data_IF_564042553504
#
_entry.id   IF_564042553504
#
_cell.length_a   1.000
_cell.length_b   1.000
_cell.length_c   1.000
_cell.angle_alpha   90.00
_cell.angle_beta   90.00
_cell.angle_gamma   90.00
#
_symmetry.space_group_name_H-M   'P 1'
#
loop_
_entity.id
_entity.type
_entity.pdbx_description
1 polymer ?
#
# COMPACT_ATOMS: atom_id res chain seq x y z
N UNK A 1 -16.80 -43.92 -52.20
CA UNK A 1 -17.72 -44.09 -52.90
C UNK A 1 -16.82 -43.86 -54.28
N UNK A 2 -16.12 -44.66 -55.04
CA UNK A 2 -16.25 -44.60 -56.44
C UNK A 2 -17.59 -44.15 -57.15
N UNK A 3 -16.87 -42.77 -58.07
CA UNK A 3 -17.66 -42.23 -58.89
C UNK A 3 -17.57 -43.38 -60.07
N UNK A 4 -18.98 -43.48 -60.34
CA UNK A 4 -19.56 -44.87 -61.77
C UNK A 4 -19.12 -44.24 -63.01
N UNK A 5 -19.25 -42.56 -63.61
CA UNK A 5 -18.67 -41.89 -64.32
C UNK A 5 -17.99 -40.83 -64.07
N UNK A 6 -16.66 -40.87 -65.62
CA UNK A 6 -16.27 -39.35 -65.57
C UNK A 6 -16.71 -38.24 -65.49
N UNK A 7 -16.49 -37.07 -65.68
CA UNK A 7 -17.16 -36.34 -65.92
C UNK A 7 -17.17 -35.79 -67.63
N UNK A 8 -16.29 -36.63 -68.11
CA UNK A 8 -16.04 -35.87 -69.77
C UNK A 8 -17.58 -36.84 -69.55
N UNK A 9 -17.51 -38.27 -69.54
CA UNK A 9 -18.86 -39.12 -69.94
C UNK A 9 -19.88 -38.37 -69.49
N UNK A 10 -20.42 -37.94 -68.28
CA UNK A 10 -21.39 -36.93 -67.93
C UNK A 10 -21.34 -35.99 -69.06
N UNK A 11 -20.25 -34.71 -69.13
CA UNK A 11 -20.96 -33.87 -69.96
C UNK A 11 -20.97 -33.83 -71.60
N UNK A 12 -20.49 -35.36 -71.80
CA UNK A 12 -20.80 -36.43 -73.08
C UNK A 12 -22.26 -36.32 -73.08
N UNK A 13 -22.69 -36.98 -72.12
CA UNK A 13 -24.19 -37.31 -72.14
C UNK A 13 -24.77 -36.12 -71.97
N UNK A 14 -24.98 -35.05 -70.95
CA UNK A 14 -25.72 -33.66 -71.33
C UNK A 14 -25.16 -32.95 -72.93
N UNK A 15 -24.07 -33.06 -73.36
CA UNK A 15 -24.08 -32.22 -74.87
C UNK A 15 -25.05 -33.33 -75.30
N UNK A 16 -25.29 -34.89 -75.89
CA UNK A 16 -26.07 -35.70 -76.49
C UNK A 16 -27.30 -34.95 -76.42
N UNK A 17 -27.50 -34.98 -75.14
CA UNK A 17 -29.47 -34.45 -74.81
C UNK A 17 -29.56 -33.08 -75.43
N UNK A 18 -28.66 -32.07 -74.90
CA UNK A 18 -28.33 -30.83 -75.93
C UNK A 18 -28.61 -30.99 -77.50
N UNK A 19 -27.77 -31.93 -78.49
CA UNK A 19 -27.80 -32.20 -79.86
C UNK A 19 -29.51 -33.04 -80.46
N UNK A 20 -29.87 -33.52 -79.11
CA UNK A 20 -31.64 -33.64 -79.36
C UNK A 20 -32.02 -34.76 -79.46
N UNK A 21 -30.80 -35.62 -78.32
CA UNK A 21 -31.46 -37.19 -78.19
C UNK A 21 -31.81 -37.44 -76.72
N UNK A 22 -33.17 -38.38 -76.96
CA UNK A 22 -34.39 -38.35 -75.72
C UNK A 22 -33.51 -38.54 -74.36
N UNK A 23 -33.83 -37.74 -73.35
CA UNK A 23 -33.44 -38.19 -72.08
C UNK A 23 -33.62 -40.15 -72.06
N UNK A 24 -34.70 -40.79 -72.10
CA UNK A 24 -34.86 -42.37 -71.94
C UNK A 24 -33.93 -43.20 -72.69
N UNK A 25 -33.62 -43.04 -73.75
CA UNK A 25 -32.16 -43.79 -74.28
C UNK A 25 -30.78 -43.84 -73.65
N UNK A 26 -30.52 -41.78 -73.08
CA UNK A 26 -29.52 -41.67 -72.79
C UNK A 26 -29.14 -42.68 -71.28
N UNK A 27 -30.39 -42.36 -70.50
CA UNK A 27 -30.65 -43.30 -69.10
C UNK A 27 -30.48 -44.83 -68.92
N UNK A 28 -31.28 -45.41 -70.36
CA UNK A 28 -31.00 -46.87 -70.63
C UNK A 28 -29.38 -46.89 -71.10
N UNK A 29 -29.04 -46.45 -72.31
CA UNK A 29 -27.59 -46.64 -72.37
C UNK A 29 -26.37 -46.49 -70.87
N UNK A 30 -26.42 -45.42 -70.19
CA UNK A 30 -25.84 -44.88 -69.21
C UNK A 30 -25.97 -46.24 -68.08
N UNK A 31 -27.57 -46.62 -67.70
CA UNK A 31 -27.62 -47.00 -67.06
C UNK A 31 -28.21 -46.65 -65.54
N UNK A 32 -28.73 -45.32 -65.95
CA UNK A 32 -29.21 -44.13 -64.97
C UNK A 32 -30.25 -44.00 -65.09
N UNK A 33 -30.88 -43.24 -63.50
CA UNK A 33 -32.41 -43.19 -63.31
C UNK A 33 -32.74 -41.80 -64.34
N UNK A 34 -33.79 -40.99 -64.63
CA UNK A 34 -33.88 -39.77 -65.03
C UNK A 34 -33.54 -38.90 -64.28
N UNK A 35 -33.78 -38.82 -62.68
CA UNK A 35 -33.46 -37.57 -61.56
C UNK A 35 -31.62 -38.07 -61.61
N UNK A 36 -31.15 -39.09 -62.06
CA UNK A 36 -29.56 -38.37 -62.10
C UNK A 36 -29.46 -37.48 -63.19
N UNK A 37 -29.64 -38.32 -64.27
CA UNK A 37 -29.50 -37.28 -65.47
C UNK A 37 -29.61 -35.50 -65.36
N UNK A 38 -31.13 -35.38 -64.87
CA UNK A 38 -31.51 -33.72 -64.83
C UNK A 38 -30.28 -33.65 -63.56
N UNK A 39 -30.12 -34.02 -62.65
CA UNK A 39 -29.18 -33.51 -61.47
C UNK A 39 -27.86 -33.14 -62.24
N UNK A 40 -27.59 -34.24 -63.10
CA UNK A 40 -26.53 -33.66 -64.03
C UNK A 40 -26.49 -32.77 -65.29
N UNK A 41 -27.48 -32.46 -65.49
CA UNK A 41 -27.86 -31.28 -66.37
C UNK A 41 -27.59 -30.26 -65.60
N UNK A 42 -28.23 -30.05 -64.78
CA UNK A 42 -28.39 -28.57 -63.80
C UNK A 42 -26.77 -28.30 -63.57
N UNK A 43 -26.12 -29.10 -63.33
CA UNK A 43 -24.74 -29.16 -62.68
C UNK A 43 -23.54 -28.91 -64.29
N UNK A 44 -23.92 -29.25 -65.21
CA UNK A 44 -22.55 -29.31 -66.61
C UNK A 44 -23.42 -28.74 -67.28
N UNK A 45 -24.88 -28.72 -67.86
CA UNK A 45 -25.47 -27.87 -68.45
C UNK A 45 -24.53 -26.59 -69.07
N UNK A 46 -23.96 -26.59 -70.89
CA UNK A 46 -23.20 -25.60 -70.89
C UNK A 46 -21.97 -25.15 -70.90
N UNK A 47 -21.37 -26.58 -70.07
CA UNK A 47 -19.83 -26.15 -69.06
C UNK A 47 -19.04 -26.88 -70.64
N UNK A 48 -18.03 -26.48 -70.38
CA UNK A 48 -16.67 -27.51 -71.69
C UNK A 48 -15.92 -28.48 -70.20
N UNK A 49 -15.38 -29.46 -70.75
CA UNK A 49 -14.74 -30.61 -70.05
C UNK A 49 -13.42 -29.78 -68.75
N UNK A 50 -12.91 -28.65 -69.64
CA UNK A 50 -11.78 -27.56 -69.22
C UNK A 50 -12.57 -26.92 -67.94
N UNK A 51 -13.78 -26.42 -68.41
CA UNK A 51 -14.53 -25.69 -67.34
C UNK A 51 -14.77 -26.40 -66.34
N UNK A 52 -15.37 -27.32 -66.36
CA UNK A 52 -15.72 -28.54 -64.95
C UNK A 52 -14.62 -28.94 -64.38
N UNK A 53 -13.24 -28.86 -64.74
CA UNK A 53 -12.03 -29.17 -64.40
C UNK A 53 -11.93 -27.71 -63.46
N UNK A 54 -12.02 -27.00 -64.06
CA UNK A 54 -11.59 -25.66 -63.51
C UNK A 54 -12.59 -25.59 -62.17
N UNK A 55 -13.98 -25.92 -62.54
CA UNK A 55 -14.79 -25.04 -61.48
C UNK A 55 -14.31 -26.27 -60.12
N UNK A 56 -14.14 -27.55 -60.20
CA UNK A 56 -13.88 -28.36 -59.23
C UNK A 56 -12.49 -28.26 -58.42
N UNK A 57 -11.41 -27.54 -59.39
CA UNK A 57 -10.64 -26.86 -58.41
C UNK A 57 -10.70 -25.41 -57.65
N UNK A 58 -11.25 -24.90 -58.37
CA UNK A 58 -11.53 -23.75 -57.49
C UNK A 58 -13.09 -24.09 -56.72
N UNK A 59 -13.43 -24.97 -56.33
CA UNK A 59 -14.67 -25.77 -55.43
C UNK A 59 -13.68 -25.97 -54.36
N UNK A 60 -12.57 -27.00 -54.60
CA UNK A 60 -11.58 -27.30 -53.82
C UNK A 60 -10.69 -26.32 -52.83
N UNK A 61 -10.02 -25.79 -53.48
CA UNK A 61 -9.67 -24.42 -53.13
C UNK A 61 -10.14 -23.67 -52.19
N UNK A 62 -11.61 -23.30 -52.70
CA UNK A 62 -12.43 -22.69 -51.78
C UNK A 62 -12.88 -23.41 -50.29
N UNK A 63 -13.06 -24.73 -50.56
CA UNK A 63 -13.23 -25.50 -49.57
C UNK A 63 -11.68 -25.57 -48.31
N UNK A 64 -10.77 -25.41 -48.77
CA UNK A 64 -9.24 -25.18 -47.90
C UNK A 64 -8.84 -24.16 -47.84
N UNK A 65 -9.51 -23.04 -48.14
CA UNK A 65 -9.35 -21.96 -47.72
C UNK A 65 -10.42 -21.09 -46.61
N UNK A 66 -11.63 -21.92 -46.89
CA UNK A 66 -12.53 -22.16 -46.06
C UNK A 66 -12.18 -22.17 -44.52
N UNK A 67 -11.34 -23.76 -44.52
CA UNK A 67 -10.99 -23.92 -43.52
C UNK A 67 -9.86 -23.55 -42.92
N UNK A 68 -8.91 -23.18 -43.50
CA UNK A 68 -7.93 -22.52 -42.96
C UNK A 68 -8.32 -20.94 -42.41
N UNK A 69 -9.42 -20.20 -42.89
CA UNK A 69 -10.12 -19.08 -42.60
C UNK A 69 -10.58 -19.57 -41.35
N UNK A 70 -11.17 -20.51 -41.14
CA UNK A 70 -11.57 -21.05 -39.67
C UNK A 70 -10.81 -21.26 -38.50
N UNK A 71 -9.86 -22.14 -38.94
CA UNK A 71 -8.62 -22.87 -37.84
C UNK A 71 -7.83 -21.01 -37.39
N UNK A 72 -7.45 -20.14 -38.56
CA UNK A 72 -7.26 -18.98 -37.94
C UNK A 72 -8.04 -18.03 -37.12
N UNK A 73 -9.04 -18.04 -37.16
CA UNK A 73 -10.22 -17.52 -36.23
C UNK A 73 -10.09 -18.41 -34.82
N UNK A 74 -9.82 -19.10 -34.76
CA UNK A 74 -10.18 -19.85 -33.97
C UNK A 74 -8.55 -19.61 -32.55
N UNK A 75 -7.89 -19.61 -33.45
CA UNK A 75 -6.18 -19.61 -33.44
C UNK A 75 -6.19 -18.05 -32.73
N UNK A 76 -6.82 -17.01 -33.07
CA UNK A 76 -6.90 -15.92 -32.95
C UNK A 76 -7.67 -15.20 -31.79
N UNK A 77 -9.05 -15.60 -31.61
CA UNK A 77 -9.93 -15.94 -30.47
C UNK A 77 -8.84 -16.44 -29.52
N UNK A 78 -8.07 -17.58 -29.56
CA UNK A 78 -7.55 -18.43 -28.33
C UNK A 78 -6.23 -17.47 -27.93
N UNK A 79 -6.08 -16.55 -28.32
CA UNK A 79 -4.85 -15.76 -28.55
C UNK A 79 -5.00 -14.26 -27.63
N UNK A 80 -6.24 -13.26 -28.29
CA UNK A 80 -6.79 -13.36 -27.61
C UNK A 80 -7.28 -13.38 -26.18
N UNK A 81 -8.16 -14.37 -25.77
CA UNK A 81 -8.06 -14.65 -24.70
C UNK A 81 -6.95 -14.97 -23.41
N UNK A 82 -6.03 -15.32 -24.17
CA UNK A 82 -4.60 -15.44 -23.22
C UNK A 82 -4.36 -14.43 -23.06
N UNK A 83 -4.64 -12.86 -24.21
CA UNK A 83 -3.66 -11.82 -23.55
C UNK A 83 -4.19 -11.19 -22.94
N UNK A 84 -5.87 -11.12 -23.02
CA UNK A 84 -6.98 -10.71 -21.70
C UNK A 84 -6.48 -10.50 -20.34
N UNK A 85 -5.79 -11.87 -20.59
CA UNK A 85 -5.68 -12.85 -19.01
C UNK A 85 -4.58 -12.80 -18.53
N UNK A 86 -3.31 -12.50 -19.15
CA UNK A 86 -1.99 -11.39 -18.42
C UNK A 86 -1.96 -10.39 -18.54
N UNK A 87 -2.51 -9.80 -19.20
CA UNK A 87 -2.39 -8.02 -19.48
C UNK A 87 -3.53 -7.34 -18.45
N UNK A 88 -3.77 -7.62 -17.69
CA UNK A 88 -4.62 -6.79 -16.75
C UNK A 88 -4.60 -5.38 -16.36
N UNK A 89 -3.38 -4.89 -15.69
CA UNK A 89 -2.91 -3.26 -15.84
C UNK A 89 -2.76 -2.36 -16.93
N UNK A 90 -3.42 -1.22 -16.38
CA UNK A 90 -3.57 -0.39 -17.78
C UNK A 90 -2.12 0.05 -18.01
N UNK A 91 -1.22 -0.02 -17.76
CA UNK A 91 0.27 0.15 -17.89
C UNK A 91 0.62 -0.90 -18.76
N UNK A 92 0.23 -1.94 -18.38
CA UNK A 92 0.85 -3.57 -19.13
C UNK A 92 0.13 -2.91 -20.90
N UNK A 93 -1.24 -2.83 -20.73
CA UNK A 93 -2.33 -2.57 -21.44
C UNK A 93 -1.51 -1.86 -22.63
N UNK A 94 -1.19 -0.42 -22.00
CA UNK A 94 -0.27 0.39 -23.13
C UNK A 94 0.87 0.58 -23.58
N UNK A 95 1.71 -0.83 -22.67
CA UNK A 95 3.18 -1.20 -23.87
C UNK A 95 2.69 -1.66 -25.10
N UNK A 96 1.79 -3.19 -24.79
CA UNK A 96 1.49 -3.91 -25.57
C UNK A 96 1.51 -3.36 -26.60
N UNK A 97 -0.51 -2.34 -26.72
CA UNK A 97 -0.85 -0.98 -27.81
C UNK A 97 0.34 -0.69 -28.60
N UNK A 98 1.18 -0.20 -27.82
CA UNK A 98 2.18 0.73 -28.20
C UNK A 98 3.38 -0.25 -29.28
N UNK A 99 3.61 -1.57 -28.87
CA UNK A 99 4.05 -2.35 -29.50
C UNK A 99 3.78 -2.82 -30.69
N UNK A 100 2.36 -2.96 -30.91
CA UNK A 100 1.28 -2.94 -32.01
C UNK A 100 1.14 -2.09 -32.58
N UNK A 101 1.75 -0.81 -32.28
CA UNK A 101 1.33 0.37 -33.16
C UNK A 101 2.97 0.08 -34.24
N UNK A 102 3.63 0.34 -33.27
CA UNK A 102 5.53 0.44 -33.92
C UNK A 102 5.78 -0.76 -34.93
N UNK A 103 5.71 -2.11 -34.42
CA UNK A 103 5.97 -3.57 -34.90
C UNK A 103 4.72 -4.00 -36.04
N UNK A 104 3.73 -3.51 -35.46
CA UNK A 104 3.05 -4.53 -36.63
C UNK A 104 2.33 -3.35 -37.42
N UNK A 105 2.58 -1.86 -37.36
CA UNK A 105 1.91 -0.88 -38.21
C UNK A 105 0.37 -0.42 -38.24
N UNK A 106 -0.28 -1.22 -37.04
CA UNK A 106 -1.60 -1.32 -36.82
C UNK A 106 -1.58 0.11 -36.36
N UNK A 107 -3.16 0.58 -36.66
CA UNK A 107 -3.42 1.99 -36.53
C UNK A 107 -3.69 1.51 -35.03
N UNK A 108 -3.60 3.41 -34.18
CA UNK A 108 -3.86 3.25 -32.71
C UNK A 108 -5.66 2.35 -32.32
N UNK A 109 -6.33 2.72 -33.14
CA UNK A 109 -7.63 2.76 -33.06
C UNK A 109 -7.90 0.63 -33.08
N UNK A 110 -7.16 0.44 -33.86
CA UNK A 110 -6.86 -1.49 -33.95
C UNK A 110 -6.42 -1.73 -32.93
N UNK A 111 -5.19 -1.54 -32.19
CA UNK A 111 -4.00 -1.65 -31.39
C UNK A 111 -4.69 -1.55 -29.77
N UNK A 112 -5.64 -0.21 -30.06
CA UNK A 112 -6.57 0.16 -28.63
C UNK A 112 -7.43 -1.01 -27.90
N UNK A 113 -8.26 -1.01 -29.20
CA UNK A 113 -9.32 -2.20 -29.39
C UNK A 113 -8.96 -4.11 -29.20
N UNK A 114 -7.52 -4.30 -29.49
CA UNK A 114 -7.38 -5.47 -29.62
C UNK A 114 -6.92 -6.00 -27.75
N UNK A 115 -6.50 -4.82 -27.90
CA UNK A 115 -5.61 -5.08 -25.82
C UNK A 115 -6.93 -4.45 -24.60
N UNK A 116 -8.24 -3.77 -25.24
CA UNK A 116 -9.28 -3.48 -24.41
C UNK A 116 -8.97 -2.45 -24.10
N UNK A 117 -8.18 -1.41 -24.34
CA UNK A 117 -7.30 0.02 -23.73
C UNK A 117 -8.52 0.85 -24.24
N UNK A 118 -8.71 2.27 -23.70
CA UNK A 118 -9.23 3.03 -24.50
C UNK A 118 -8.24 4.28 -25.05
N UNK A 119 -8.72 4.97 -26.07
CA UNK A 119 -7.13 5.81 -26.85
C UNK A 119 -7.46 7.17 -26.19
N UNK A 120 -8.27 7.58 -24.76
CA UNK A 120 -8.05 8.41 -23.84
C UNK A 120 -6.90 8.14 -23.40
N UNK A 121 -6.93 6.95 -22.54
CA UNK A 121 -6.31 5.85 -21.50
C UNK A 121 -4.75 5.72 -22.34
N UNK A 122 -4.61 5.59 -23.66
CA UNK A 122 -3.44 4.96 -24.49
C UNK A 122 -2.53 6.40 -24.43
N UNK A 123 -3.20 7.88 -24.89
CA UNK A 123 -2.63 8.81 -25.08
C UNK A 123 -2.23 9.90 -23.71
N UNK A 124 -2.99 9.27 -22.60
CA UNK A 124 -2.67 9.86 -21.10
C UNK A 124 -1.22 10.24 -21.11
N UNK A 125 -0.97 11.20 -21.05
CA UNK A 125 0.46 11.79 -20.42
C UNK A 125 0.57 11.65 -18.89
N UNK A 126 0.87 10.88 -18.03
CA UNK A 126 1.36 11.41 -16.86
C UNK A 126 1.94 12.64 -16.57
N UNK A 127 0.58 13.50 -15.83
CA UNK A 127 1.63 14.83 -15.37
C UNK A 127 2.43 14.75 -14.87
N UNK A 128 3.82 15.26 -14.43
CA UNK A 128 4.74 15.19 -13.72
C UNK A 128 4.26 15.83 -12.28
N UNK A 129 4.63 15.25 -11.50
CA UNK A 129 3.73 15.99 -10.09
C UNK A 129 4.82 16.89 -9.73
N UNK A 130 4.91 18.25 -8.95
CA UNK A 130 5.26 19.19 -8.71
C UNK A 130 5.49 18.64 -7.10
N UNK A 131 6.41 17.38 -6.56
CA UNK A 131 6.73 17.33 -5.25
C UNK A 131 8.58 17.86 -5.01
N UNK A 132 9.02 18.08 -5.99
CA UNK A 132 10.67 18.38 -5.37
C UNK A 132 10.56 19.12 -3.62
N UNK A 133 10.11 20.25 -4.00
CA UNK A 133 9.92 20.80 -2.35
C UNK A 133 9.86 20.08 -1.26
N UNK A 134 8.54 19.38 -1.81
CA UNK A 134 8.34 19.00 -0.37
C UNK A 134 9.30 17.18 -0.49
N UNK A 135 10.18 16.92 -1.25
CA UNK A 135 11.16 15.83 -1.05
C UNK A 135 12.45 16.07 -0.65
N UNK A 136 12.60 17.34 -0.72
CA UNK A 136 13.64 17.83 -0.10
C UNK A 136 13.77 17.90 1.26
N UNK A 137 12.36 19.17 2.14
CA UNK A 137 12.01 18.85 3.49
C UNK A 137 11.91 17.65 4.28
N UNK A 138 11.65 17.14 3.21
CA UNK A 138 10.75 15.56 3.82
C UNK A 138 12.44 15.01 4.25
N UNK A 139 13.41 15.19 3.58
CA UNK A 139 15.01 14.64 3.63
C UNK A 139 15.25 15.17 4.68
N UNK A 140 15.18 16.30 4.50
CA UNK A 140 16.02 17.12 5.71
C UNK A 140 15.10 16.76 7.04
N UNK A 141 14.26 16.39 6.70
CA UNK A 141 12.99 16.12 8.76
C UNK A 141 13.62 14.59 8.88
N UNK A 142 13.98 13.85 7.86
CA UNK A 142 14.62 11.89 7.93
C UNK A 142 16.07 11.96 8.82
N UNK A 143 16.56 13.44 8.19
CA UNK A 143 17.79 13.36 8.82
C UNK A 143 18.40 13.78 10.01
N UNK A 144 17.36 14.62 10.41
CA UNK A 144 16.87 15.30 11.85
C UNK A 144 16.61 14.55 12.77
N UNK A 145 15.75 13.64 11.89
CA UNK A 145 14.77 12.73 13.00
C UNK A 145 14.74 11.67 12.67
N UNK A 146 16.14 10.43 12.67
CA UNK A 146 16.30 9.53 12.11
C UNK A 146 15.16 8.22 12.49
N UNK A 147 14.85 8.07 13.17
CA UNK A 147 13.74 6.92 13.85
C UNK A 147 12.16 7.78 13.74
N UNK A 148 12.18 8.45 13.17
CA UNK A 148 10.79 9.20 12.41
C UNK A 148 10.12 8.29 11.26
N UNK A 149 9.20 7.17 11.63
CA UNK A 149 8.85 6.88 10.56
C UNK A 149 7.86 7.66 9.72
N UNK A 150 7.05 8.09 8.39
CA UNK A 150 6.31 8.26 7.74
C UNK A 150 5.37 8.75 7.96
N UNK A 151 4.18 8.35 9.31
CA UNK A 151 3.44 9.04 9.94
C UNK A 151 4.20 9.90 10.79
N UNK A 152 4.87 10.25 11.69
CA UNK A 152 5.47 11.45 12.46
C UNK A 152 6.24 12.31 10.90
N UNK A 153 6.80 11.81 10.27
CA UNK A 153 7.41 12.90 8.87
C UNK A 153 5.75 13.81 8.71
N UNK A 154 5.10 12.99 8.23
CA UNK A 154 3.66 13.92 8.01
C UNK A 154 3.04 14.78 8.58
N UNK A 155 3.35 14.05 10.10
CA UNK A 155 2.77 14.87 11.18
C UNK A 155 3.33 16.61 10.95
N UNK A 156 4.79 16.15 11.05
CA UNK A 156 5.84 17.45 11.02
C UNK A 156 5.50 18.20 9.66
N UNK A 157 5.38 17.73 8.55
CA UNK A 157 5.07 18.32 7.29
C UNK A 157 3.65 18.69 6.48
N UNK A 158 2.76 17.67 7.91
CA UNK A 158 1.30 18.77 7.94
C UNK A 158 1.24 19.96 8.98
N UNK A 159 1.91 20.16 10.08
CA UNK A 159 1.97 21.32 10.88
C UNK A 159 2.67 22.74 10.10
N UNK A 160 3.90 22.20 9.06
CA UNK A 160 4.36 22.87 8.43
C UNK A 160 3.41 23.42 6.98
N UNK A 161 1.85 22.95 6.81
CA UNK A 161 1.23 23.21 5.72
C UNK A 161 1.48 22.90 4.28
N UNK A 162 2.46 21.71 4.01
CA UNK A 162 3.25 21.20 3.11
C UNK A 162 2.72 20.30 2.33
N UNK A 163 1.80 19.65 3.14
CA UNK A 163 0.84 18.33 2.88
C UNK A 163 -0.38 18.06 3.58
N UNK A 164 -1.18 17.81 3.07
CA UNK A 164 -2.48 17.37 3.54
C UNK A 164 -2.50 15.30 3.35
N UNK A 165 -2.47 14.83 2.35
CA UNK A 165 -2.87 13.94 1.95
C UNK A 165 -1.79 12.81 2.20
N UNK A 166 -1.86 12.22 3.34
CA UNK A 166 -0.63 10.81 3.76
C UNK A 166 -0.77 9.90 2.82
N UNK A 167 -0.98 9.77 1.72
CA UNK A 167 -1.39 8.66 0.83
C UNK A 167 0.08 9.44 -0.09
N UNK A 168 0.36 11.16 -0.30
CA UNK A 168 1.43 11.43 -1.27
C UNK A 168 2.59 11.66 -0.28
N UNK A 169 2.63 11.61 1.02
CA UNK A 169 3.71 11.62 1.89
C UNK A 169 3.71 10.34 1.85
N UNK A 170 3.54 9.19 2.31
CA UNK A 170 3.69 7.42 1.81
C UNK A 170 4.56 7.35 0.39
N UNK A 171 4.12 7.82 -0.38
CA UNK A 171 4.56 7.65 -1.82
C UNK A 171 6.03 8.34 -1.66
N UNK A 172 5.94 9.60 -1.81
CA UNK A 172 7.52 10.04 -1.65
C UNK A 172 8.78 9.54 -0.71
N UNK A 173 8.38 8.84 0.58
CA UNK A 173 9.05 8.00 1.73
C UNK A 173 9.50 7.04 1.04
N UNK A 174 8.06 6.08 0.07
CA UNK A 174 9.14 4.65 -0.25
C UNK A 174 10.05 5.05 -1.71
N UNK A 175 9.51 6.48 -2.83
CA UNK A 175 10.30 7.04 -3.72
C UNK A 175 11.66 7.49 -3.06
N UNK A 176 11.98 8.11 -1.72
CA UNK A 176 13.19 8.22 -1.50
C UNK A 176 13.77 7.80 -0.76
N UNK A 177 13.24 6.56 -0.70
CA UNK A 177 14.59 4.76 0.11
C UNK A 177 14.36 5.59 1.84
N UNK A 178 13.48 6.49 2.19
CA UNK A 178 13.75 7.32 3.99
C UNK A 178 13.12 6.15 5.04
N UNK A 179 12.96 4.77 4.50
CA UNK A 179 12.41 3.52 5.71
C UNK A 179 13.04 3.56 6.38
N UNK A 180 12.40 3.61 7.62
CA UNK A 180 13.35 3.18 9.34
C UNK A 180 13.48 1.36 9.29
N UNK A 181 14.03 0.83 9.27
CA UNK A 181 14.51 -0.51 9.40
C UNK A 181 14.00 -0.58 10.88
N UNK A 182 13.15 -1.76 10.96
CA UNK A 182 12.38 -2.04 12.19
C UNK A 182 12.79 -3.41 12.58
N UNK A 183 13.18 -4.25 13.31
CA UNK A 183 12.72 -5.88 13.41
C UNK A 183 11.49 -5.89 13.83
N UNK A 184 11.15 -6.85 12.86
CA UNK A 184 9.68 -7.28 12.92
C UNK A 184 10.07 -8.76 14.49
N UNK A 185 9.53 -8.22 15.23
CA UNK A 185 8.69 -9.17 16.33
C UNK A 185 7.76 -9.92 15.68
N UNK A 186 8.16 -11.09 15.94
CA UNK A 186 6.01 -12.13 16.55
C UNK A 186 5.75 -11.44 17.33
N UNK A 187 4.65 -11.26 17.21
CA UNK A 187 3.28 -10.33 18.51
C UNK A 187 2.37 -11.60 18.44
N UNK A 188 2.56 -12.20 19.54
CA UNK A 188 1.60 -13.11 20.42
C UNK A 188 0.64 -12.34 20.56
N UNK A 189 -0.82 -12.43 20.08
CA UNK A 189 -2.10 -11.51 20.33
C UNK A 189 -2.55 -12.00 21.19
N UNK A 190 -1.98 -10.93 22.10
CA UNK A 190 -3.13 -10.42 23.12
C UNK A 190 -4.07 -9.57 23.20
N UNK A 191 -4.87 -9.84 23.91
CA UNK A 191 -6.15 -9.06 23.84
C UNK A 191 -5.48 -7.43 24.69
N UNK A 192 -5.74 -6.43 23.93
CA UNK A 192 -5.34 -5.36 24.38
C UNK A 192 -6.24 -4.43 25.56
N UNK A 193 -5.78 -4.57 26.56
CA UNK A 193 -6.59 -4.27 27.74
C UNK A 193 -6.16 -2.45 27.01
N UNK A 194 -7.66 -2.20 27.38
CA UNK A 194 -7.72 -0.75 27.11
C UNK A 194 -7.37 -0.01 28.25
N UNK A 195 -6.38 1.01 28.07
CA UNK A 195 -6.01 1.70 29.59
C UNK A 195 -7.11 2.51 29.32
N UNK A 196 -7.50 3.10 30.66
CA UNK A 196 -8.48 4.41 30.86
C UNK A 196 -8.37 5.65 30.84
N UNK A 197 -8.68 6.11 29.88
CA UNK A 197 -7.84 7.72 29.67
C UNK A 197 -8.35 9.15 30.72
N UNK A 198 -7.89 9.55 31.29
CA UNK A 198 -8.36 10.74 32.12
C UNK A 198 -8.89 11.65 31.17
N UNK A 199 -10.09 12.37 30.75
CA UNK A 199 -11.32 13.17 30.33
C UNK A 199 -10.18 14.72 30.58
N UNK A 200 -9.72 15.04 31.81
CA UNK A 200 -9.13 16.55 31.85
C UNK A 200 -7.69 16.50 32.15
N UNK A 201 -6.95 17.68 31.73
CA UNK A 201 -5.66 18.02 32.66
C UNK A 201 -5.55 17.83 34.07
N UNK A 202 -4.53 17.51 34.66
CA UNK A 202 -4.26 17.02 35.74
C UNK A 202 -5.06 16.23 36.98
N UNK A 203 -6.05 14.89 36.18
CA UNK A 203 -6.62 14.46 36.51
C UNK A 203 -5.78 13.03 37.54
N UNK A 204 -4.93 12.67 36.62
CA UNK A 204 -3.48 11.78 36.16
C UNK A 204 -2.22 11.66 35.90
N UNK A 205 -1.39 12.06 36.49
CA UNK A 205 0.06 11.92 36.03
C UNK A 205 0.29 10.30 36.20
N UNK A 206 1.33 10.24 35.64
CA UNK A 206 2.24 8.96 36.08
C UNK A 206 3.62 9.51 35.53
N UNK A 207 4.33 9.00 36.51
CA UNK A 207 6.10 8.47 37.09
C UNK A 207 6.57 7.76 36.88
N UNK A 208 7.98 7.43 36.49
CA UNK A 208 9.04 6.67 36.55
C UNK A 208 10.22 6.86 35.98
N UNK A 209 11.34 6.02 36.36
CA UNK A 209 12.53 6.70 36.61
C UNK A 209 13.16 5.44 35.23
N UNK A 210 14.35 6.42 34.63
CA UNK A 210 15.16 5.80 33.52
C UNK A 210 16.19 6.40 33.79
N UNK A 211 16.99 5.07 33.52
CA UNK A 211 18.45 5.15 33.97
C UNK A 211 19.50 5.27 33.03
N UNK A 212 20.89 5.78 32.33
CA UNK A 212 21.72 5.90 31.71
C UNK A 212 22.83 5.70 31.90
N UNK A 213 23.88 5.82 31.29
CA UNK A 213 25.68 6.42 32.09
C UNK A 213 25.85 7.52 31.16
N UNK A 214 27.06 8.50 31.82
CA UNK A 214 27.83 8.75 31.37
C UNK A 214 29.20 8.43 30.50
N UNK A 215 29.52 8.97 29.70
CA UNK A 215 31.28 8.29 28.76
C UNK A 215 32.47 7.72 29.89
N UNK A 216 32.19 8.15 31.34
CA UNK A 216 32.97 7.94 32.09
C UNK A 216 32.77 6.75 32.61
N UNK A 217 31.40 6.30 32.38
CA UNK A 217 30.64 5.36 32.85
C UNK A 217 29.93 4.91 34.36
N UNK A 218 30.12 6.12 34.63
CA UNK A 218 28.98 6.70 36.16
C UNK A 218 27.38 7.02 35.78
N UNK A 219 26.69 6.10 36.68
CA UNK A 219 25.25 6.01 36.26
C UNK A 219 24.49 7.97 36.34
N UNK A 220 23.46 7.88 36.17
CA UNK A 220 22.46 8.80 36.26
C UNK A 220 21.10 8.49 35.99
N UNK A 221 20.68 8.99 36.77
CA UNK A 221 18.79 8.71 37.07
C UNK A 221 18.17 9.74 35.74
N UNK A 222 16.98 9.65 35.80
CA UNK A 222 16.41 10.46 35.01
C UNK A 222 14.79 10.14 36.02
N UNK A 223 13.83 10.82 36.62
CA UNK A 223 12.57 11.09 37.01
C UNK A 223 11.98 11.43 36.01
N UNK A 224 11.16 11.00 34.87
CA UNK A 224 9.90 11.13 33.87
C UNK A 224 8.80 11.47 34.44
N UNK A 225 7.81 12.93 34.70
CA UNK A 225 6.35 12.99 35.07
C UNK A 225 5.64 13.62 33.97
N UNK A 226 4.45 12.87 33.60
CA UNK A 226 3.77 13.04 32.53
C UNK A 226 2.18 13.25 32.59
N UNK A 227 1.50 13.94 32.63
CA UNK A 227 -0.12 14.04 32.37
C UNK A 227 -0.50 12.81 31.39
N UNK A 228 -1.48 12.13 31.96
CA UNK A 228 -1.80 11.01 30.87
C UNK A 228 -3.16 11.68 30.38
N UNK A 229 -3.60 12.33 30.19
CA UNK A 229 -4.92 13.09 28.92
C UNK A 229 -4.00 13.28 27.80
N UNK A 230 -3.34 14.64 28.04
CA UNK A 230 -2.52 15.05 26.77
C UNK A 230 -1.52 14.75 26.85
N UNK A 231 -0.48 13.86 27.28
CA UNK A 231 0.57 13.17 27.36
C UNK A 231 1.52 14.51 27.20
N UNK A 232 1.64 15.51 27.80
CA UNK A 232 2.81 16.26 28.10
C UNK A 232 3.25 15.90 29.24
N UNK A 233 4.69 15.69 28.48
CA UNK A 233 5.75 15.96 30.09
C UNK A 233 6.19 17.03 30.63
N UNK A 234 5.48 16.72 31.78
CA UNK A 234 5.15 18.14 32.79
C UNK A 234 6.85 18.28 32.92
N UNK A 235 7.51 17.21 33.69
CA UNK A 235 9.14 17.84 33.95
C UNK A 235 10.11 16.92 34.04
N UNK A 236 10.93 16.88 34.14
CA UNK A 236 12.49 15.52 33.95
C UNK A 236 13.13 15.71 35.12
N UNK A 237 13.23 15.50 36.09
CA UNK A 237 14.32 15.52 37.17
C UNK A 237 15.58 14.80 36.82
N UNK A 238 16.87 14.94 36.44
CA UNK A 238 18.17 14.35 35.92
C UNK A 238 19.60 14.36 37.31
N UNK A 239 19.59 13.64 37.73
CA UNK A 239 20.61 13.44 39.02
C UNK A 239 21.47 12.35 39.01
N UNK A 240 22.90 12.06 39.11
CA UNK A 240 23.44 11.10 39.42
C UNK A 240 22.70 9.90 40.81
N UNK A 241 21.74 10.36 41.57
CA UNK A 241 21.30 9.82 42.64
C UNK A 241 20.59 10.48 42.69
N UNK A 242 18.78 10.15 43.18
CA UNK A 242 17.81 10.94 43.48
C UNK A 242 17.08 9.89 44.66
N UNK A 243 16.51 11.15 45.82
CA UNK A 243 16.31 10.67 46.96
C UNK A 243 14.62 11.22 46.82
N UNK A 244 13.70 10.03 48.03
CA UNK A 244 12.58 10.27 47.80
C UNK A 244 11.97 11.81 48.02
N UNK A 245 12.96 12.89 48.94
CA UNK A 245 12.78 14.13 49.68
C UNK A 245 13.14 14.90 47.81
N UNK A 246 14.06 14.86 46.80
CA UNK A 246 14.47 15.40 45.90
C UNK A 246 13.06 14.96 44.84
N UNK A 247 12.58 14.30 44.88
CA UNK A 247 11.02 13.56 44.03
C UNK A 247 9.86 15.01 44.77
N UNK A 248 9.79 14.43 46.00
CA UNK A 248 9.13 15.80 46.82
C UNK A 248 9.42 16.72 46.52
N UNK A 249 9.87 17.58 46.30
CA UNK A 249 10.66 19.04 45.99
C UNK A 249 9.91 19.28 44.75
N UNK A 250 11.05 17.87 43.69
CA UNK A 250 9.97 18.43 42.01
C UNK A 250 8.55 18.29 41.78
N UNK A 251 8.41 17.28 42.13
CA UNK A 251 6.69 17.54 42.23
C UNK A 251 6.21 18.65 42.91
N UNK A 252 6.26 19.10 44.12
CA UNK A 252 6.04 20.33 44.28
C UNK A 252 6.36 21.50 43.48
N UNK A 253 7.36 21.98 42.60
CA UNK A 253 7.73 22.58 41.57
C UNK A 253 6.79 22.34 40.55
N UNK A 254 6.23 21.18 40.10
CA UNK A 254 5.38 20.76 39.32
C UNK A 254 4.17 21.37 39.87
N UNK A 255 3.79 20.95 40.52
CA UNK A 255 2.48 21.25 41.05
C UNK A 255 1.77 22.85 41.05
N UNK A 256 3.37 24.06 41.58
CA UNK A 256 3.13 25.53 41.62
C UNK A 256 2.88 25.91 39.89
N UNK A 257 3.94 24.47 39.06
CA UNK A 257 3.77 25.36 37.54
C UNK A 257 2.35 24.65 36.94
N UNK A 258 2.06 23.90 37.38
CA UNK A 258 1.34 23.14 36.44
C UNK A 258 -0.74 23.18 36.86
N UNK A 259 -0.48 23.03 38.02
CA UNK A 259 -1.80 22.62 38.97
C UNK A 259 -1.64 21.16 39.71
N UNK A 260 -1.83 20.90 40.87
CA UNK A 260 -1.80 19.16 41.25
C UNK A 260 -2.57 18.48 40.59
N UNK A 261 -2.68 17.33 40.47
CA UNK A 261 -2.95 16.23 40.06
C UNK A 261 -4.04 15.92 41.25
N UNK A 262 -5.20 14.94 40.73
CA UNK A 262 -6.13 14.26 41.81
C UNK A 262 -5.49 12.91 42.22
N UNK A 263 -4.18 12.47 41.22
CA UNK A 263 -3.74 11.14 41.83
C UNK A 263 -2.32 11.04 40.55
N UNK A 264 -1.04 10.49 41.52
CA UNK A 264 -0.12 9.69 40.97
C UNK A 264 0.18 8.50 40.48
N UNK A 265 0.20 7.72 39.71
CA UNK A 265 0.53 6.44 39.59
C UNK A 265 1.98 5.94 38.88
N UNK A 266 2.73 5.50 40.35
CA UNK A 266 3.95 5.41 40.37
C UNK A 266 4.15 3.63 40.29
N UNK A 267 5.60 3.31 40.60
CA UNK A 267 6.13 1.61 41.06
C UNK A 267 6.18 2.10 42.73
N UNK A 268 6.50 0.66 42.51
CA UNK A 268 6.67 0.05 44.51
C UNK A 268 8.30 0.48 44.32
N UNK A 269 8.85 1.95 44.02
CA UNK A 269 10.29 2.02 44.18
C UNK A 269 10.30 2.86 45.65
N UNK A 270 11.59 2.39 45.99
CA UNK A 270 11.98 3.29 47.41
C UNK A 270 11.69 4.57 48.14
N UNK A 271 12.04 5.16 46.49
CA UNK A 271 11.66 6.51 46.74
C UNK A 271 10.52 7.25 46.47
N UNK A 272 9.49 6.51 46.03
CA UNK A 272 7.71 6.68 46.23
C UNK A 272 7.17 6.42 47.04
N UNK A 273 8.00 5.22 47.66
CA UNK A 273 7.11 4.53 49.22
C UNK A 273 8.15 5.43 50.31
N UNK A 274 8.61 6.28 50.41
CA UNK A 274 9.14 7.13 51.21
C UNK A 274 8.52 7.87 52.46
N UNK A 275 9.07 8.03 53.30
CA UNK A 275 8.21 8.53 54.43
C UNK A 275 7.78 10.56 54.19
N UNK A 276 9.03 10.91 53.44
CA UNK A 276 8.58 12.37 52.31
C UNK A 276 7.60 12.31 51.45
N UNK A 277 7.95 11.11 50.56
CA UNK A 277 6.58 10.80 49.76
C UNK A 277 4.79 11.02 50.22
N UNK A 278 4.82 9.95 51.56
CA UNK A 278 3.93 10.18 52.09
C UNK A 278 2.93 11.15 52.97
N UNK A 279 4.13 12.17 53.38
CA UNK A 279 3.99 13.25 54.33
C UNK A 279 3.24 14.66 52.92
N UNK A 280 3.96 14.39 52.21
CA UNK A 280 3.43 15.11 50.65
C UNK A 280 2.30 15.22 50.22
N UNK A 281 2.07 13.86 49.92
CA UNK A 281 0.32 13.63 49.40
C UNK A 281 -0.24 13.50 50.11
N UNK A 282 -0.28 13.61 52.08
CA UNK A 282 -1.32 14.35 52.56
C UNK A 282 -1.05 15.67 52.65
N UNK A 283 -0.24 16.56 52.70
CA UNK A 283 -0.25 18.01 52.71
C UNK A 283 -0.75 18.51 51.24
N UNK A 284 -0.97 17.94 49.89
CA UNK A 284 -1.05 18.17 49.14
C UNK A 284 -2.61 17.50 48.77
N UNK A 285 -2.93 16.91 49.46
CA UNK A 285 -3.83 15.78 49.22
C UNK A 285 -4.12 15.06 47.43
N UNK A 286 -3.12 14.43 47.14
CA UNK A 286 -2.24 14.14 46.13
C UNK A 286 -2.64 12.75 46.31
N UNK A 287 -3.13 11.74 45.77
CA UNK A 287 -3.35 10.50 46.14
C UNK A 287 -2.39 9.30 45.06
N UNK A 288 -1.50 8.59 45.83
CA UNK A 288 -0.35 7.93 45.16
C UNK A 288 -1.41 6.37 45.35
N UNK A 289 -1.07 6.14 44.03
CA UNK A 289 -1.40 4.74 43.39
C UNK A 289 -0.66 3.94 42.42
N UNK A 290 -0.02 3.40 43.62
CA UNK A 290 1.06 2.17 43.33
C UNK A 290 0.48 0.71 42.59
N UNK A 291 1.24 0.72 41.45
CA UNK A 291 1.16 -0.48 40.66
C UNK A 291 1.16 -1.57 41.36
N UNK A 292 0.30 -2.39 41.00
CA UNK A 292 0.08 -3.98 41.81
C UNK A 292 1.06 -4.78 40.78
N UNK A 293 1.87 -5.64 41.70
CA UNK A 293 2.64 -6.65 41.03
C UNK A 293 2.46 -7.37 40.10
N UNK A 294 3.20 -7.81 38.93
CA UNK A 294 2.93 -8.09 37.45
C UNK A 294 1.68 -7.79 37.00
N UNK A 295 1.04 -6.53 36.84
CA UNK A 295 0.39 -5.88 36.05
C UNK A 295 0.76 -3.80 35.80
N UNK A 296 2.41 -4.43 34.92
CA UNK A 296 3.02 -3.15 33.75
C UNK A 296 2.09 -2.27 32.86
N UNK A 297 0.49 -2.77 32.44
CA UNK A 297 0.02 -1.72 31.93
C UNK A 297 -0.87 -0.70 32.64
N UNK A 298 -1.10 -0.95 34.20
CA UNK A 298 -1.25 0.15 34.93
C UNK A 298 -0.59 1.59 34.17
N UNK A 299 0.92 1.71 34.48
CA UNK A 299 1.71 2.58 34.26
C UNK A 299 2.22 2.63 32.61
N UNK A 300 1.41 1.98 31.78
CA UNK A 300 1.71 2.13 30.10
C UNK A 300 1.89 3.29 29.71
N UNK A 301 1.50 4.93 30.26
CA UNK A 301 1.99 5.73 29.48
C UNK A 301 3.01 6.51 29.65
N UNK A 302 3.59 6.32 30.89
CA UNK A 302 5.00 7.16 30.78
C UNK A 302 6.03 5.94 30.51
N UNK A 303 5.62 4.11 30.35
CA UNK A 303 6.72 3.10 29.85
C UNK A 303 6.70 3.64 28.18
N UNK A 304 5.35 3.97 27.66
CA UNK A 304 5.42 4.29 26.68
C UNK A 304 6.54 5.55 26.13
N UNK A 305 6.37 6.58 27.11
CA UNK A 305 7.08 7.54 26.93
C UNK A 305 8.65 7.24 27.20
N UNK A 306 8.86 6.61 28.08
CA UNK A 306 10.47 6.44 28.28
C UNK A 306 11.09 5.31 27.22
N UNK A 307 10.24 4.69 26.39
CA UNK A 307 10.60 4.08 25.16
C UNK A 307 11.09 4.66 24.36
N UNK A 308 10.45 6.30 24.08
CA UNK A 308 10.47 7.23 22.90
C UNK A 308 11.77 7.95 23.30
N UNK A 309 11.65 8.35 24.71
CA UNK A 309 13.25 9.00 25.37
C UNK A 309 14.14 8.19 25.13
N UNK A 310 13.95 6.57 25.25
CA UNK A 310 15.22 5.99 25.19
C UNK A 310 16.00 6.30 23.85
N UNK A 311 14.80 6.10 22.80
CA UNK A 311 15.07 5.75 21.25
C UNK A 311 15.46 7.09 21.04
N UNK A 312 14.79 8.49 20.93
CA UNK A 312 14.79 9.81 20.24
C UNK A 312 15.86 10.41 20.79
N UNK A 313 16.34 10.04 22.13
CA UNK A 313 17.24 11.13 22.82
C UNK A 313 18.39 10.57 23.40
N UNK A 314 18.23 9.39 24.70
CA UNK A 314 19.21 8.71 25.35
C UNK A 314 20.22 7.91 24.34
N UNK A 315 19.61 7.05 23.39
CA UNK A 315 20.77 6.14 22.36
C UNK A 315 20.88 7.14 20.98
N UNK A 316 20.57 8.42 20.89
CA UNK A 316 21.25 9.28 19.92
C UNK A 316 22.54 10.04 20.45
N UNK A 317 22.60 10.75 22.11
CA UNK A 317 23.66 11.20 22.47
C UNK A 317 25.12 10.21 23.47
N UNK A 318 25.67 10.77 23.43
CA UNK A 318 26.94 10.48 24.23
C UNK A 318 27.22 11.21 25.34
N UNK A 319 26.41 11.22 26.51
CA UNK A 319 26.83 11.96 27.40
C UNK A 319 27.87 12.85 28.11
N UNK A 320 29.40 13.28 27.99
CA UNK A 320 30.21 13.55 28.64
C UNK A 320 30.38 14.24 30.15
N UNK A 321 29.31 15.00 30.63
CA UNK A 321 29.10 15.47 31.70
C UNK A 321 27.60 15.54 31.88
N UNK A 322 26.99 14.83 33.23
CA UNK A 322 25.70 15.86 34.02
C UNK A 322 24.70 17.17 33.63
N UNK A 323 25.82 18.05 33.33
CA UNK A 323 24.90 19.34 32.60
C UNK A 323 24.63 19.23 30.84
N UNK A 324 25.57 18.25 30.26
CA UNK A 324 25.03 18.05 28.78
C UNK A 324 24.34 17.09 28.81
N UNK A 325 23.72 15.98 29.75
CA UNK A 325 22.58 15.06 29.48
C UNK A 325 21.80 15.74 29.64
N UNK A 326 21.44 17.01 31.23
CA UNK A 326 20.05 17.98 31.40
C UNK A 326 20.09 18.82 30.20
N UNK A 327 21.06 19.48 29.89
CA UNK A 327 20.67 19.99 28.26
C UNK A 327 19.98 19.41 27.41
N UNK A 328 20.91 18.38 26.53
CA UNK A 328 19.94 17.63 25.95
C UNK A 328 18.82 16.96 26.17
N UNK A 329 18.76 16.36 27.24
CA UNK A 329 17.28 15.93 27.51
C UNK A 329 16.40 17.29 27.71
N UNK A 330 16.72 18.25 28.00
CA UNK A 330 15.45 19.63 28.10
C UNK A 330 15.38 20.06 26.67
N UNK A 331 16.07 19.86 25.98
CA UNK A 331 15.78 20.42 24.20
C UNK A 331 14.51 18.96 23.85
N UNK A 332 15.22 17.59 24.16
CA UNK A 332 14.43 16.11 23.63
C UNK A 332 12.74 16.51 24.51
N UNK A 333 13.09 17.31 25.67
CA UNK A 333 11.79 17.45 26.14
C UNK A 333 10.63 18.51 25.68
N UNK A 334 11.09 20.09 25.14
CA UNK A 334 10.71 20.81 24.78
C UNK A 334 10.52 19.94 23.00
N UNK A 335 11.14 19.67 22.25
CA UNK A 335 10.37 19.10 21.11
C UNK A 335 9.58 18.05 21.37
N UNK A 336 9.50 17.49 22.07
CA UNK A 336 8.06 16.80 22.71
C UNK A 336 7.06 17.19 22.97
N UNK A 337 6.89 18.00 23.77
CA UNK A 337 6.21 19.05 23.91
C UNK A 337 5.30 19.67 22.63
N UNK A 338 6.32 20.29 21.97
CA UNK A 338 5.99 21.41 20.96
C UNK A 338 5.70 21.01 19.42
N UNK A 339 7.09 20.25 19.29
CA UNK A 339 7.11 19.75 18.02
C UNK A 339 6.63 18.32 17.44
N UNK A 340 6.87 17.55 18.15
CA UNK A 340 6.65 15.95 17.86
C UNK A 340 5.38 15.20 18.21
N UNK A 341 4.81 15.36 16.46
CA UNK A 341 3.88 14.68 16.37
C UNK A 341 3.45 13.21 17.38
N UNK A 342 2.46 13.16 18.03
CA UNK A 342 1.51 12.14 19.10
C UNK A 342 0.24 11.32 18.08
N UNK A 343 0.47 9.97 17.92
CA UNK A 343 -0.49 9.55 17.04
C UNK A 343 -1.78 9.31 17.98
N UNK A 344 -1.64 9.47 19.47
CA UNK A 344 -2.75 9.52 20.48
C UNK A 344 -3.62 10.93 20.45
N UNK A 345 -3.18 12.01 19.46
CA UNK A 345 -3.61 13.36 20.06
C UNK A 345 -3.60 14.01 18.17
N UNK A 346 -4.07 12.83 17.48
CA UNK A 346 -4.58 13.06 16.11
C UNK A 346 -3.15 13.60 15.35
N UNK A 347 -1.97 12.80 15.61
CA UNK A 347 -0.38 13.97 15.38
C UNK A 347 -0.29 15.21 15.38
N UNK A 348 -0.73 16.07 16.41
CA UNK A 348 -0.57 17.34 16.99
C UNK A 348 0.16 17.17 18.39
N UNK A 349 0.96 18.05 18.64
CA UNK A 349 1.96 18.26 19.64
C UNK A 349 1.11 17.74 20.99
N UNK A 350 1.85 17.24 22.51
CA UNK A 350 0.99 17.94 23.65
C UNK A 350 0.46 19.48 23.92
N UNK A 351 0.99 20.03 23.66
CA UNK A 351 0.49 21.44 23.82
C UNK A 351 -0.17 22.24 22.74
N UNK A 352 -0.01 21.37 21.95
CA UNK A 352 -1.42 22.22 20.81
C UNK A 352 -2.72 21.47 21.36
N UNK A 353 -2.21 20.38 21.13
CA UNK A 353 -3.08 19.48 21.69
C UNK A 353 -3.93 20.13 22.70
N UNK A 354 -3.59 20.46 23.91
CA UNK A 354 -4.16 21.29 25.26
C UNK A 354 -5.03 22.25 24.99
N UNK A 355 -4.34 23.26 23.88
CA UNK A 355 -5.26 24.52 23.26
C UNK A 355 -6.03 24.31 22.58
N UNK A 356 -6.18 23.20 21.45
CA UNK A 356 -7.55 22.69 20.84
C UNK A 356 -8.45 22.09 21.55
N UNK A 357 -8.48 21.79 23.14
CA UNK A 357 -9.45 21.08 23.93
C UNK A 357 -9.80 22.03 25.20
N UNK A 358 -8.91 22.37 25.47
CA UNK A 358 -9.12 24.12 26.33
C UNK A 358 -10.14 24.95 25.72
#
# INVERSE_FOLDING_TARGET
>A
MKRRYSEEQIIKAVKEHEAGAKVGDICRTMGITSGCFYNWRSKYAGLEVNEAKRLRELESENQKLKKLLAEKLLENEALKDVVFKKVVKPASKKSVAKHLVTHFKLSERVSCKLVGLSRTAYRYLKKRRLDDGLKDRMKELAVQYPRYGYLLLHGLLRGEGLVQNKKRTYRIYLEEGLQVRTKKRKKLQRPRLVMDVPAQKNKRWSMDFVSDQLANGRRFRVLNVIDNFNRELLGQLVALSISGQQVTRFLEQLGEEHGYPEQIVCDNGTEFTSKAMFFWSKSTKVRLCFMQPGKPTQNGFVESLNGKFRNECLNQNWFRTLEEARYEIGKWRHHYNHVRPHSALNYFPPVVFTQQVA
#
